data_IF_725177189381
#
_entry.id   IF_725177189381
#
_cell.length_a   1.000
_cell.length_b   1.000
_cell.length_c   1.000
_cell.angle_alpha   90.00
_cell.angle_beta   90.00
_cell.angle_gamma   90.00
#
_symmetry.space_group_name_H-M   'P 1'
#
loop_
_entity.id
_entity.type
_entity.pdbx_description
1 polymer ?
#
# COMPACT_ATOMS: atom_id res chain seq x y z
N UNK A 1 -2.08 -4.95 22.86
CA UNK A 1 -0.45 -5.08 23.33
C UNK A 1 0.67 -3.98 22.47
N UNK A 2 -0.01 -4.05 21.00
CA UNK A 2 1.03 -3.25 20.61
C UNK A 2 1.04 -1.95 20.81
N UNK A 3 0.02 -1.85 20.62
CA UNK A 3 -0.38 -0.18 20.83
C UNK A 3 0.30 0.62 22.61
N UNK A 4 0.24 -0.15 23.09
CA UNK A 4 0.77 0.34 24.43
C UNK A 4 1.91 -0.08 24.89
N UNK A 5 3.10 -0.56 23.99
CA UNK A 5 3.95 -0.67 23.67
C UNK A 5 4.59 0.58 22.83
N UNK A 6 3.71 1.19 21.69
CA UNK A 6 3.99 1.87 20.83
C UNK A 6 4.91 1.60 19.77
N UNK A 7 5.59 -0.09 19.57
CA UNK A 7 6.69 0.22 18.98
C UNK A 7 6.06 -0.85 18.07
N UNK A 8 6.79 -1.47 16.74
CA UNK A 8 6.73 -2.51 16.35
C UNK A 8 7.63 -2.49 15.00
N UNK A 9 7.66 -4.47 14.81
CA UNK A 9 8.99 -4.33 13.86
C UNK A 9 8.31 -4.58 11.89
N UNK A 10 8.61 -4.37 11.24
CA UNK A 10 8.30 -4.45 9.83
C UNK A 10 9.37 -4.63 8.55
N UNK A 11 9.90 -5.86 8.48
CA UNK A 11 10.75 -5.79 7.08
C UNK A 11 12.09 -5.39 7.96
N UNK A 12 12.50 -5.78 9.17
CA UNK A 12 14.09 -5.41 9.99
C UNK A 12 13.35 -3.80 10.86
N UNK A 13 12.51 -2.93 10.36
CA UNK A 13 12.46 -1.58 10.90
C UNK A 13 11.92 -1.83 11.84
N UNK A 14 12.29 -0.58 12.83
CA UNK A 14 11.43 -0.25 13.87
C UNK A 14 10.69 0.75 13.68
N UNK A 15 9.33 0.78 14.09
CA UNK A 15 8.59 1.39 13.67
C UNK A 15 7.44 1.88 14.80
N UNK A 16 7.39 3.08 15.13
CA UNK A 16 6.09 3.92 15.89
C UNK A 16 4.59 3.13 15.02
N UNK A 17 3.85 3.12 16.31
CA UNK A 17 2.35 2.52 16.21
C UNK A 17 1.72 3.36 16.92
N UNK A 18 0.87 3.76 16.99
CA UNK A 18 -0.68 4.31 17.28
C UNK A 18 -2.14 3.76 17.11
N UNK A 19 -2.97 3.66 17.92
CA UNK A 19 -4.43 3.53 17.74
C UNK A 19 -4.40 4.47 16.37
N UNK A 20 -3.97 5.60 15.49
CA UNK A 20 -4.05 5.77 14.19
C UNK A 20 -4.12 5.19 13.24
N UNK A 21 -3.15 4.22 13.12
CA UNK A 21 -2.62 3.29 12.16
C UNK A 21 -2.79 1.80 12.80
N UNK A 22 -3.07 1.03 11.40
CA UNK A 22 -3.06 -0.27 11.50
C UNK A 22 -2.26 -0.91 11.93
N UNK A 23 -1.84 -1.67 12.54
CA UNK A 23 -0.23 -2.77 13.16
C UNK A 23 0.04 -3.23 11.80
N UNK A 24 0.99 -3.47 10.89
CA UNK A 24 1.81 -3.53 10.17
C UNK A 24 1.56 -5.42 10.26
N UNK A 25 1.18 -6.16 9.36
CA UNK A 25 0.86 -7.66 9.18
C UNK A 25 2.17 -8.42 8.40
N UNK A 26 2.41 -9.30 8.78
CA UNK A 26 3.82 -10.25 8.00
C UNK A 26 3.07 -10.24 6.91
N UNK A 27 1.94 -10.71 6.43
CA UNK A 27 1.83 -11.10 4.99
C UNK A 27 2.00 -9.94 4.07
N UNK A 28 1.99 -8.79 4.56
CA UNK A 28 2.51 -7.41 3.69
C UNK A 28 3.99 -7.25 3.50
N UNK A 29 4.87 -8.07 3.97
CA UNK A 29 6.00 -8.64 3.40
C UNK A 29 6.40 -9.30 2.31
N UNK A 30 5.28 -10.21 1.89
CA UNK A 30 4.76 -10.59 0.63
C UNK A 30 5.16 -9.22 -0.60
N UNK A 31 4.26 -8.17 -0.33
CA UNK A 31 3.68 -7.23 -0.94
C UNK A 31 5.13 -6.21 -0.86
N UNK A 32 6.09 -6.23 -0.26
CA UNK A 32 6.86 -5.26 -0.06
C UNK A 32 8.40 -6.22 -0.89
N UNK A 33 8.34 -7.42 -0.61
CA UNK A 33 9.24 -8.49 -1.44
C UNK A 33 9.09 -8.26 -2.92
N UNK A 34 7.71 -8.60 -3.73
CA UNK A 34 7.10 -7.94 -4.56
C UNK A 34 8.02 -6.86 -5.40
N UNK A 35 7.70 -5.71 -4.73
CA UNK A 35 8.15 -4.10 -5.24
C UNK A 35 9.48 -4.10 -5.34
N UNK A 36 10.03 -4.45 -4.29
CA UNK A 36 11.60 -4.60 -3.95
C UNK A 36 12.11 -5.07 -5.00
N UNK A 37 11.80 -6.22 -4.99
CA UNK A 37 12.10 -7.32 -6.10
C UNK A 37 12.53 -6.36 -7.66
N UNK A 38 11.56 -5.83 -8.17
CA UNK A 38 11.30 -4.88 -9.45
C UNK A 38 11.83 -3.80 -9.69
N UNK A 39 11.95 -3.37 -8.21
CA UNK A 39 12.61 -1.70 -8.16
C UNK A 39 13.76 -2.02 -8.26
N UNK A 40 14.54 -3.06 -8.13
CA UNK A 40 16.14 -3.11 -8.26
C UNK A 40 17.02 -3.19 -9.10
N UNK A 41 15.80 -4.08 -10.23
CA UNK A 41 15.99 -3.17 -11.95
C UNK A 41 15.87 -2.07 -12.45
N UNK A 42 15.46 -0.80 -11.74
CA UNK A 42 14.82 -0.09 -11.72
C UNK A 42 16.04 1.55 -11.61
N UNK A 43 16.21 2.22 -12.48
CA UNK A 43 17.13 3.15 -12.34
C UNK A 43 16.07 4.22 -11.50
N UNK A 44 16.63 4.74 -10.36
CA UNK A 44 15.92 5.50 -9.47
C UNK A 44 14.32 6.00 -10.07
N UNK A 45 14.38 4.96 -9.31
CA UNK A 45 12.53 4.51 -9.46
C UNK A 45 12.03 5.73 -8.39
N UNK A 46 10.87 5.82 -8.99
CA UNK A 46 9.41 7.15 -8.03
C UNK A 46 8.33 6.08 -7.36
N UNK A 47 8.81 5.83 -5.89
CA UNK A 47 7.43 5.05 -5.71
C UNK A 47 6.12 5.80 -5.11
N UNK A 48 5.36 5.62 -5.18
CA UNK A 48 4.09 5.80 -4.18
C UNK A 48 2.86 4.58 -3.66
N UNK A 49 3.34 5.04 -2.41
CA UNK A 49 2.94 4.12 -1.32
C UNK A 49 1.12 4.73 -1.22
N UNK A 50 0.29 4.10 -1.26
CA UNK A 50 -1.17 4.45 -0.94
C UNK A 50 -2.05 3.91 -0.03
N UNK A 51 -2.45 4.48 0.73
CA UNK A 51 -2.90 4.14 2.29
C UNK A 51 -1.79 3.72 3.38
N UNK A 52 -0.42 4.35 3.25
CA UNK A 52 0.19 4.31 3.82
C UNK A 52 0.78 3.64 5.20
N UNK A 53 -0.78 4.24 5.84
CA UNK A 53 -0.67 4.01 7.42
C UNK A 53 0.72 4.53 8.13
N UNK A 54 1.29 3.53 8.85
CA UNK A 54 2.30 3.84 9.58
C UNK A 54 3.35 4.48 8.44
N UNK A 55 3.63 3.91 7.26
CA UNK A 55 4.18 3.96 6.11
C UNK A 55 5.18 2.54 6.30
N UNK A 56 4.99 1.22 6.75
CA UNK A 56 5.72 0.71 7.01
C UNK A 56 6.36 0.13 5.42
N UNK A 57 5.03 -0.38 4.11
CA UNK A 57 5.87 -0.83 3.18
C UNK A 57 7.04 0.27 2.40
N UNK A 58 6.16 1.47 2.33
CA UNK A 58 7.36 2.53 1.48
C UNK A 58 8.14 3.23 2.37
N UNK A 59 8.46 2.58 3.48
CA UNK A 59 9.86 2.55 4.23
C UNK A 59 11.06 1.36 3.79
N UNK A 60 10.14 0.16 3.86
CA UNK A 60 10.81 -0.95 3.77
C UNK A 60 11.56 -1.33 2.18
N UNK A 61 10.11 -0.40 1.09
CA UNK A 61 10.93 -0.41 -0.26
C UNK A 61 11.96 0.38 0.09
N UNK A 62 11.74 1.71 0.39
CA UNK A 62 13.07 2.44 0.70
C UNK A 62 14.61 1.93 1.16
N UNK A 63 13.77 1.13 2.49
CA UNK A 63 15.68 0.63 2.69
C UNK A 63 15.85 -0.39 1.68
N UNK A 64 15.58 -0.85 0.75
CA UNK A 64 15.83 -2.00 0.35
C UNK A 64 16.40 -1.83 -1.26
N UNK A 65 15.77 -0.31 -1.73
CA UNK A 65 16.14 0.02 -3.18
C UNK A 65 16.51 1.54 -3.53
N UNK A 66 17.93 1.31 -2.83
CA UNK A 66 18.39 2.30 -2.19
C UNK A 66 18.17 3.53 -3.57
N UNK A 67 18.20 3.25 -4.33
CA UNK A 67 17.66 4.30 -5.87
C UNK A 67 16.72 4.78 -5.63
N UNK A 68 15.68 3.91 -4.98
CA UNK A 68 13.91 5.12 -5.07
C UNK A 68 13.51 5.67 -4.42
N UNK A 69 13.18 6.59 -4.58
CA UNK A 69 12.69 7.70 -3.81
C UNK A 69 10.80 7.27 -3.88
N UNK A 70 10.09 7.59 -2.62
CA UNK A 70 8.90 6.89 -1.80
C UNK A 70 8.15 8.14 -1.55
N UNK A 71 7.35 8.21 -1.99
CA UNK A 71 5.58 9.05 -1.45
C UNK A 71 5.27 8.46 -0.67
N UNK A 72 4.78 8.55 0.91
CA UNK A 72 4.06 7.83 1.38
C UNK A 72 2.27 8.63 1.30
N UNK A 73 1.46 8.53 0.86
CA UNK A 73 0.20 9.08 0.47
C UNK A 73 -1.06 8.32 1.44
N UNK A 74 -1.46 8.97 2.33
CA UNK A 74 -1.79 9.08 3.49
C UNK A 74 -3.25 9.75 3.69
N UNK A 75 -4.57 9.43 3.79
CA UNK A 75 -5.36 10.77 4.36
C UNK A 75 -5.74 11.00 5.58
N UNK A 76 -5.23 9.98 6.97
CA UNK A 76 -5.19 10.36 8.03
C UNK A 76 -4.15 11.41 8.69
N UNK A 77 -4.96 12.37 9.42
CA UNK A 77 -3.69 13.27 9.80
C UNK A 77 -3.03 12.20 11.02
N UNK A 78 -3.82 11.54 11.33
CA UNK A 78 -3.26 10.94 12.62
C UNK A 78 -1.63 9.83 12.40
N UNK A 79 -2.17 9.01 11.52
CA UNK A 79 -1.25 8.04 10.21
C UNK A 79 -0.16 8.37 9.58
N UNK A 80 -0.40 10.55 8.90
CA UNK A 80 0.56 10.89 8.39
C UNK A 80 1.82 11.64 9.90
N UNK A 81 1.26 11.85 10.95
CA UNK A 81 2.24 12.17 11.67
C UNK A 81 3.04 10.87 12.36
N UNK A 82 2.80 9.97 12.09
CA UNK A 82 3.07 8.78 12.15
C UNK A 82 4.12 8.13 11.43
N UNK A 83 3.43 7.87 9.51
CA UNK A 83 4.60 8.28 9.31
C UNK A 83 5.59 9.37 8.87
N UNK A 84 5.70 10.63 8.89
CA UNK A 84 6.51 11.62 9.86
C UNK A 84 7.67 11.30 10.66
N UNK A 85 7.06 10.87 11.78
CA UNK A 85 8.00 10.05 12.65
C UNK A 85 9.38 8.84 12.07
N UNK A 86 8.46 8.07 11.48
CA UNK A 86 9.11 6.78 11.15
C UNK A 86 9.75 7.16 9.80
N UNK A 87 9.53 7.70 9.12
CA UNK A 87 10.81 8.55 7.97
C UNK A 87 11.75 9.05 8.79
N UNK A 88 12.18 9.73 10.04
CA UNK A 88 13.31 9.99 10.46
C UNK A 88 13.82 9.13 11.66
N UNK A 89 12.99 8.03 12.01
CA UNK A 89 13.29 7.22 12.80
C UNK A 89 14.33 6.01 12.10
N UNK A 90 13.54 5.77 10.95
CA UNK A 90 14.55 5.45 9.77
C UNK A 90 15.47 6.09 9.17
N UNK A 91 15.75 7.11 9.18
CA UNK A 91 16.92 7.68 8.61
C UNK A 91 16.60 8.31 6.97
N UNK A 92 15.48 8.13 6.69
CA UNK A 92 14.80 8.11 5.03
C UNK A 92 14.59 9.39 4.87
N UNK A 93 14.94 10.36 5.41
CA UNK A 93 14.00 11.84 4.77
C UNK A 93 14.56 12.36 3.69
N UNK A 94 15.84 12.03 3.40
CA UNK A 94 16.38 12.02 1.91
C UNK A 94 15.63 11.85 0.77
N UNK A 95 14.63 10.46 0.83
CA UNK A 95 14.25 9.59 -0.02
C UNK A 95 12.54 9.73 0.41
N UNK A 96 12.35 9.96 1.90
CA UNK A 96 10.80 9.56 1.97
C UNK A 96 9.92 11.13 2.07
N UNK A 97 8.80 11.08 1.28
CA UNK A 97 7.59 12.03 1.57
C UNK A 97 6.66 11.24 2.35
N UNK A 98 6.06 12.55 3.36
CA UNK A 98 4.18 11.53 3.37
C UNK A 98 3.83 12.75 2.92
N UNK A 99 2.53 12.91 2.34
CA UNK A 99 1.87 13.63 1.77
C UNK A 99 0.28 13.68 2.14
N UNK A 100 -0.67 14.12 1.98
CA UNK A 100 -2.20 14.11 2.57
C UNK A 100 -2.77 13.28 1.21
N UNK A 101 -3.23 12.37 1.29
CA UNK A 101 -3.86 12.19 -0.32
C UNK A 101 -5.00 11.22 -0.25
N UNK A 102 -6.15 11.21 -0.89
CA UNK A 102 -7.10 10.63 -0.91
C UNK A 102 -7.49 9.59 -1.80
N UNK A 103 -6.77 8.26 -1.99
CA UNK A 103 -6.77 6.75 -2.46
C UNK A 103 -8.06 6.71 -3.07
N UNK A 104 -9.39 7.26 -2.63
CA UNK A 104 -10.51 7.12 -3.18
C UNK A 104 -11.13 8.88 -4.86
N UNK A 105 -10.07 9.74 -4.17
CA UNK A 105 -10.17 10.90 -5.44
C UNK A 105 -8.79 10.97 -5.85
N UNK A 106 -9.13 11.55 -7.40
CA UNK A 106 -8.12 11.63 -8.32
C UNK A 106 -7.57 12.53 -7.81
N UNK A 107 -6.00 11.88 -8.29
CA UNK A 107 -4.66 12.36 -8.08
C UNK A 107 -4.65 13.84 -8.49
N UNK A 108 -3.94 14.46 -7.39
CA UNK A 108 -3.58 15.88 -7.58
C UNK A 108 -2.30 16.27 -9.13
N UNK A 109 -2.94 17.21 -9.75
CA UNK A 109 -2.35 17.31 -11.26
C UNK A 109 -0.94 17.47 -10.73
N UNK A 110 -0.29 18.22 -9.89
CA UNK A 110 1.01 18.21 -9.56
C UNK A 110 2.29 17.26 -8.86
N UNK A 111 0.89 15.77 -8.54
CA UNK A 111 1.64 14.97 -8.36
C UNK A 111 3.29 14.29 -8.72
N UNK A 112 3.11 14.33 -10.25
CA UNK A 112 4.26 13.95 -11.22
C UNK A 112 3.54 12.37 -11.00
N UNK A 113 4.93 11.75 -12.52
CA UNK A 113 4.76 10.62 -12.36
C UNK A 113 5.38 9.70 -11.53
N UNK A 114 5.00 8.54 -11.37
CA UNK A 114 5.25 7.15 -10.88
C UNK A 114 5.66 6.44 -11.75
N UNK A 115 6.83 5.01 -11.03
CA UNK A 115 7.37 4.03 -11.95
C UNK A 115 6.51 2.73 -10.84
N UNK A 116 6.06 3.03 -9.90
CA UNK A 116 5.58 2.00 -9.06
C UNK A 116 4.58 2.87 -8.04
N UNK A 117 3.07 1.84 -8.28
CA UNK A 117 2.54 2.39 -7.10
C UNK A 117 2.21 1.16 -5.98
N UNK A 118 2.38 0.92 -4.91
CA UNK A 118 1.91 -0.04 -3.82
C UNK A 118 1.13 0.30 -2.92
N UNK A 119 0.16 -0.40 -2.60
CA UNK A 119 -0.92 -0.05 -1.93
C UNK A 119 -1.33 -1.75 -1.16
N UNK A 120 -1.48 -1.01 0.30
CA UNK A 120 -2.26 -2.35 1.16
C UNK A 120 -3.75 -1.28 1.40
N UNK A 121 -4.47 -1.13 0.56
CA UNK A 121 -5.81 -0.18 0.81
C UNK A 121 -6.42 -0.88 1.94
N UNK A 122 -7.95 -0.63 2.51
CA UNK A 122 -8.80 -1.14 3.07
C UNK A 122 -9.59 -1.98 2.35
N UNK A 123 -9.77 -3.67 2.72
CA UNK A 123 -10.09 -4.18 2.05
C UNK A 123 -11.17 -5.06 2.55
N UNK A 124 -12.08 -5.23 3.87
CA UNK A 124 -12.60 -5.97 4.43
C UNK A 124 -14.49 -5.18 4.06
N UNK A 125 -15.37 -5.62 3.97
CA UNK A 125 -16.64 -5.41 3.53
C UNK A 125 -16.99 -5.21 4.18
N UNK A 126 -17.36 -3.67 4.44
CA UNK A 126 -18.38 -2.83 5.97
C UNK A 126 -19.07 -3.69 6.41
N UNK A 127 -20.28 -4.38 6.06
CA UNK A 127 -20.85 -5.65 6.76
C UNK A 127 -20.40 -6.55 7.30
N UNK A 128 -18.98 -7.14 7.44
CA UNK A 128 -17.82 -8.28 8.14
C UNK A 128 -17.50 -7.16 9.57
N UNK A 129 -17.29 -6.13 9.19
CA UNK A 129 -16.44 -5.53 10.28
C UNK A 129 -16.91 -6.05 11.97
N UNK A 130 -18.31 -5.90 11.85
CA UNK A 130 -18.78 -5.85 13.54
C UNK A 130 -18.41 -7.69 13.61
N UNK A 131 -17.93 -8.47 12.53
CA UNK A 131 -17.61 -9.65 12.72
C UNK A 131 -15.97 -10.19 13.22
N UNK A 132 -15.14 -9.27 13.23
CA UNK A 132 -13.89 -9.02 13.19
C UNK A 132 -13.67 -9.37 15.01
N UNK A 133 -12.91 -10.14 14.90
CA UNK A 133 -12.21 -10.20 16.18
C UNK A 133 -12.11 -8.83 17.09
N UNK A 134 -11.96 -8.66 18.13
CA UNK A 134 -12.32 -7.76 19.09
C UNK A 134 -11.11 -7.04 19.49
N UNK A 135 -9.95 -7.54 18.95
CA UNK A 135 -8.38 -6.89 18.86
C UNK A 135 -8.36 -6.34 17.98
N UNK A 136 -9.20 -6.11 16.76
CA UNK A 136 -8.99 -5.60 15.47
C UNK A 136 -10.05 -4.26 15.62
N UNK A 137 -11.53 -5.00 15.67
CA UNK A 137 -12.56 -4.43 15.71
C UNK A 137 -12.36 -3.26 16.26
N UNK A 138 -12.05 -3.16 17.62
CA UNK A 138 -12.19 -2.57 19.03
C UNK A 138 -11.17 -1.16 18.86
N UNK A 139 -10.17 -1.77 18.49
CA UNK A 139 -8.77 -0.77 18.78
C UNK A 139 -8.03 -0.63 17.52
N UNK A 140 -8.22 -1.15 15.68
CA UNK A 140 -7.42 -0.66 14.49
C UNK A 140 -8.53 0.28 13.94
N UNK A 141 -8.05 1.49 13.95
CA UNK A 141 -8.94 2.44 13.17
C UNK A 141 -9.79 1.96 11.95
N UNK A 142 -11.23 2.41 12.09
CA UNK A 142 -12.20 1.68 11.21
C UNK A 142 -11.87 1.88 9.59
N UNK A 143 -10.90 3.36 9.15
CA UNK A 143 -10.92 3.71 8.11
C UNK A 143 -9.57 3.01 7.50
N UNK A 144 -8.83 2.03 8.16
CA UNK A 144 -8.07 1.52 8.02
C UNK A 144 -8.82 0.06 7.47
N UNK A 145 -9.39 -0.34 7.85
CA UNK A 145 -10.49 -1.68 7.85
C UNK A 145 -11.54 -1.75 6.92
N UNK A 146 -12.15 -0.91 6.71
CA UNK A 146 -13.31 -0.56 5.84
C UNK A 146 -13.05 -0.47 4.73
N UNK A 147 -13.18 -1.62 3.46
CA UNK A 147 -13.21 -1.56 1.90
C UNK A 147 -14.45 -1.20 1.08
N UNK A 148 -15.55 -0.97 1.87
CA UNK A 148 -16.94 -0.31 1.16
C UNK A 148 -17.88 -1.33 1.26
N UNK A 149 -18.82 -1.69 0.60
CA UNK A 149 -19.75 -2.57 0.65
C UNK A 149 -19.27 -4.02 -0.04
N UNK A 150 -18.60 -4.37 -0.78
CA UNK A 150 -18.15 -5.63 -1.05
C UNK A 150 -16.29 -5.21 -0.69
N UNK A 151 -15.98 -4.94 -0.13
CA UNK A 151 -14.17 -4.22 -0.14
C UNK A 151 -13.02 -4.30 -0.85
N UNK A 152 -14.37 -3.89 -2.11
CA UNK A 152 -13.27 -3.56 -3.61
C UNK A 152 -13.06 -2.07 -4.14
N UNK A 153 -13.72 -1.13 -3.14
CA UNK A 153 -13.91 0.74 -3.75
C UNK A 153 -12.60 0.97 -3.26
N UNK A 154 -11.57 0.76 -2.67
CA UNK A 154 -10.03 1.24 -3.12
C UNK A 154 -9.64 0.79 -4.47
N UNK A 155 -9.66 -0.48 -4.69
CA UNK A 155 -9.30 -1.50 -5.82
C UNK A 155 -9.99 -0.42 -7.26
N UNK A 156 -10.69 -0.63 -6.98
CA UNK A 156 -11.63 0.37 -8.10
C UNK A 156 -11.16 1.80 -8.46
N UNK A 157 -11.39 2.68 -7.21
CA UNK A 157 -10.75 3.84 -7.41
C UNK A 157 -8.91 4.21 -7.77
N UNK A 158 -8.19 3.37 -7.18
CA UNK A 158 -6.93 3.38 -7.26
C UNK A 158 -6.79 3.10 -8.62
N UNK A 159 -7.32 1.55 -9.59
CA UNK A 159 -7.58 1.27 -10.78
C UNK A 159 -8.10 2.60 -11.67
N UNK A 160 -9.34 3.15 -11.28
CA UNK A 160 -9.90 4.26 -12.42
C UNK A 160 -8.80 5.04 -12.57
N UNK A 161 -8.77 6.17 -11.21
CA UNK A 161 -8.07 7.48 -10.93
C UNK A 161 -6.29 7.55 -11.07
N UNK A 162 -5.75 6.54 -10.42
CA UNK A 162 -4.20 6.35 -10.09
C UNK A 162 -3.41 5.84 -11.04
N UNK A 163 -3.94 5.04 -12.02
CA UNK A 163 -3.81 4.75 -13.29
C UNK A 163 -2.82 5.90 -14.00
N UNK A 164 -3.53 7.46 -14.02
CA UNK A 164 -3.11 8.75 -15.06
C UNK A 164 -1.45 9.04 -14.34
N UNK A 165 -1.12 8.78 -13.10
CA UNK A 165 0.20 8.92 -12.89
C UNK A 165 1.02 8.16 -12.88
N UNK A 166 0.92 7.26 -13.64
CA UNK A 166 1.72 5.98 -13.92
C UNK A 166 1.94 6.03 -15.43
N UNK A 167 3.95 5.72 -15.91
CA UNK A 167 3.73 5.91 -17.27
C UNK A 167 3.54 4.44 -17.24
N UNK A 168 4.05 4.58 -18.94
CA UNK A 168 4.00 3.07 -19.87
C UNK A 168 5.03 2.45 -19.43
N UNK A 169 4.86 0.95 -18.23
CA UNK A 169 6.04 0.12 -18.46
C UNK A 169 5.84 0.32 -16.85
N UNK A 170 5.25 0.78 -16.23
CA UNK A 170 5.11 1.35 -14.76
C UNK A 170 4.09 -0.06 -13.85
N UNK A 171 4.62 -0.15 -12.87
CA UNK A 171 3.96 -1.52 -11.83
C UNK A 171 2.63 -0.78 -10.98
N UNK A 172 1.74 -1.71 -10.91
CA UNK A 172 1.24 -1.41 -9.99
C UNK A 172 1.11 -2.76 -9.12
N UNK A 173 0.96 -3.05 -7.92
CA UNK A 173 0.46 -4.18 -6.64
C UNK A 173 -0.17 -3.91 -5.60
N UNK A 174 -1.37 -4.37 -5.00
CA UNK A 174 -1.91 -4.87 -4.34
C UNK A 174 -1.87 -5.68 -3.27
N UNK A 175 -1.93 -5.49 -1.96
CA UNK A 175 -2.24 -6.41 -1.14
C UNK A 175 -3.92 -6.69 -1.18
N UNK A 176 -4.43 -7.86 -0.97
CA UNK A 176 -5.78 -8.20 -1.26
C UNK A 176 -6.25 -9.03 -0.53
N UNK A 177 -7.38 -9.01 0.41
CA UNK A 177 -8.23 -9.69 1.20
C UNK A 177 -8.43 -11.27 0.67
N UNK A 178 -8.42 -12.16 1.26
CA UNK A 178 -8.92 -13.46 1.26
C UNK A 178 -10.05 -13.36 -0.15
N UNK A 179 -9.86 -14.11 -0.90
CA UNK A 179 -10.77 -14.63 -1.81
C UNK A 179 -10.88 -13.15 -2.50
N UNK A 180 -10.33 -12.46 -2.82
CA UNK A 180 -10.63 -10.91 -3.68
C UNK A 180 -9.35 -11.11 -4.87
N UNK A 181 -8.64 -11.77 -4.72
CA UNK A 181 -7.04 -11.42 -5.73
C UNK A 181 -8.00 -11.67 -7.16
N UNK A 182 -8.84 -12.34 -8.04
CA UNK A 182 -9.61 -12.67 -9.37
C UNK A 182 -10.26 -11.20 -9.23
N UNK A 183 -11.02 -10.99 -8.42
CA UNK A 183 -11.77 -9.49 -8.52
C UNK A 183 -10.63 -8.09 -8.79
N UNK A 184 -9.72 -8.14 -8.08
CA UNK A 184 -9.25 -7.21 -8.05
C UNK A 184 -8.04 -7.29 -9.64
N UNK A 185 -7.25 -8.43 -9.82
CA UNK A 185 -6.75 -9.28 -11.59
C UNK A 185 -7.74 -8.70 -12.28
N UNK A 186 -9.43 -8.51 -12.12
CA UNK A 186 -10.01 -8.22 -13.74
C UNK A 186 -10.39 -6.90 -13.34
N UNK A 187 -10.04 -6.15 -12.06
CA UNK A 187 -10.47 -4.65 -12.38
C UNK A 187 -8.89 -4.12 -12.90
N UNK A 188 -7.69 -4.61 -12.42
CA UNK A 188 -6.50 -4.15 -13.13
C UNK A 188 -6.46 -4.25 -15.03
N UNK A 189 -6.85 -5.63 -15.25
CA UNK A 189 -6.99 -6.09 -16.69
C UNK A 189 -8.03 -5.21 -17.53
N UNK A 190 -9.23 -4.50 -16.79
CA UNK A 190 -10.39 -3.40 -17.41
C UNK A 190 -10.21 -1.87 -17.85
N UNK A 191 -8.38 -1.67 -16.75
CA UNK A 191 -7.73 -0.69 -17.00
C UNK A 191 -6.65 -0.46 -18.21
N UNK A 192 -5.63 -1.53 -18.30
CA UNK A 192 -5.13 -1.75 -19.56
C UNK A 192 -3.56 -2.35 -18.79
N UNK A 193 -3.91 -2.93 -17.52
CA UNK A 193 -2.46 -3.76 -17.01
C UNK A 193 -2.52 -5.16 -17.78
N UNK A 194 -1.29 -5.33 -17.50
CA UNK A 194 -1.02 -6.79 -18.53
C UNK A 194 -0.11 -7.44 -17.42
N UNK A 195 0.40 -8.20 -17.85
CA UNK A 195 1.62 -9.05 -16.79
C UNK A 195 0.96 -9.35 -15.47
N UNK A 196 0.23 -9.83 -15.37
CA UNK A 196 -0.77 -9.84 -14.49
C UNK A 196 -0.50 -11.26 -13.59
N UNK A 197 0.20 -11.13 -12.61
CA UNK A 197 0.08 -11.94 -11.70
C UNK A 197 -0.50 -11.88 -9.93
N UNK A 198 -0.60 -13.31 -9.44
CA UNK A 198 -1.46 -13.59 -8.12
C UNK A 198 -0.30 -14.02 -7.40
N UNK A 199 -0.10 -13.68 -6.42
CA UNK A 199 1.55 -14.14 -5.62
C UNK A 199 0.69 -14.39 -4.19
N UNK A 200 0.91 -16.34 -3.64
CA UNK A 200 0.51 -16.14 -2.31
C UNK A 200 1.39 -15.22 -1.14
N UNK A 201 1.00 -15.67 -0.12
CA UNK A 201 1.79 -15.29 1.36
C UNK A 201 2.30 -16.73 1.58
N UNK A 202 2.82 -16.69 3.04
CA UNK A 202 3.58 -18.13 2.98
C UNK A 202 2.92 -19.23 3.72
N UNK A 203 1.99 -19.16 3.63
CA UNK A 203 0.76 -19.80 4.24
C UNK A 203 -0.02 -20.34 2.51
N UNK A 204 0.14 -20.30 1.76
CA UNK A 204 -0.29 -20.31 0.40
C UNK A 204 -1.71 -19.72 0.10
N UNK A 205 -1.59 -18.56 0.30
CA UNK A 205 -2.88 -17.87 0.49
C UNK A 205 -2.70 -16.70 -0.25
N UNK A 206 -3.25 -16.24 -1.85
CA UNK A 206 -3.42 -15.20 -2.47
C UNK A 206 -3.67 -14.14 -1.65
N UNK A 207 -2.26 -13.37 -1.71
CA UNK A 207 -2.52 -12.09 -0.86
C UNK A 207 -1.30 -10.79 -1.86
N UNK A 208 -1.20 -11.25 -2.81
CA UNK A 208 -0.87 -9.79 -3.68
C UNK A 208 -1.06 -10.17 -4.85
N UNK A 209 -2.22 -8.77 -5.94
CA UNK A 209 -2.02 -8.64 -7.27
C UNK A 209 -1.43 -7.48 -7.96
N UNK A 210 -0.52 -8.03 -9.16
CA UNK A 210 0.51 -6.99 -9.70
C UNK A 210 0.24 -6.97 -11.20
N UNK A 211 0.77 -6.01 -11.39
CA UNK A 211 1.12 -6.00 -13.00
C UNK A 211 1.46 -4.73 -13.65
N UNK A 212 1.92 -4.72 -14.93
CA UNK A 212 2.35 -3.61 -15.74
C UNK A 212 1.65 -2.84 -16.69
N UNK A 213 1.77 -1.50 -16.39
CA UNK A 213 0.91 -0.53 -17.33
C UNK A 213 1.25 -0.40 -18.86
N UNK A 214 0.72 -1.48 -19.59
CA UNK A 214 0.86 -1.30 -21.16
C UNK A 214 0.82 0.04 -22.15
N UNK A 215 1.50 0.17 -23.06
CA UNK A 215 1.06 1.27 -23.91
C UNK A 215 -0.02 1.39 -24.48
N UNK A 216 -0.93 2.47 -24.82
CA UNK A 216 -1.94 2.20 -25.71
C UNK A 216 -1.15 1.96 -26.87
N UNK A 217 -1.53 1.21 -27.99
CA UNK A 217 -0.81 1.03 -28.97
C UNK A 217 -1.89 1.94 -30.39
#
# INVERSE_FOLDING_TARGET
>A
MAYLIGEWEFYGLPLDISESVLIPRPDTETLAEAAIGWLRQQEAPRVLDLCAGSGCLGLAIASQAPGARVVLGELSDGALRICRQNIRRCGLTGRVTAMQLDALRPPLQRLGGFDCIVSNPPYIPSGDIPGLDASVRDYEPHMALDGGADGLDFYRAICAHWRSVLHPGSRLCFEVGIGQADDVLRLMRSVGFGDLEILPDPAGIPRVVLGDLYQEI
#
